data_IF_587855486760
#
_entry.id   IF_587855486760
#
_cell.length_a   1.000
_cell.length_b   1.000
_cell.length_c   1.000
_cell.angle_alpha   90.00
_cell.angle_beta   90.00
_cell.angle_gamma   90.00
#
_symmetry.space_group_name_H-M   'P 1'
#
loop_
_entity.id
_entity.type
_entity.pdbx_description
1 polymer ?
#
# COMPACT_ATOMS: atom_id res chain seq x y z
N UNK A 1 26.72 -17.37 -14.56
CA UNK A 1 25.27 -17.25 -14.03
C UNK A 1 24.81 -16.01 -12.72
N UNK A 2 24.85 -14.85 -13.47
CA UNK A 2 24.59 -13.73 -11.97
C UNK A 2 23.38 -13.95 -11.95
N UNK A 3 22.74 -14.69 -11.03
CA UNK A 3 21.38 -14.65 -10.29
C UNK A 3 21.02 -12.83 -10.17
N UNK A 4 20.37 -12.49 -10.74
CA UNK A 4 19.68 -11.18 -10.37
C UNK A 4 18.72 -11.06 -9.31
N UNK A 5 19.75 -11.67 -8.46
CA UNK A 5 18.82 -11.45 -6.44
C UNK A 5 18.32 -10.10 -6.50
N UNK A 6 16.82 -10.00 -6.77
CA UNK A 6 15.91 -8.64 -6.31
C UNK A 6 16.34 -8.64 -4.75
N UNK A 7 17.35 -7.87 -3.92
CA UNK A 7 17.60 -7.66 -2.77
C UNK A 7 16.14 -6.93 -2.28
N UNK A 8 15.20 -7.70 -1.90
CA UNK A 8 13.84 -7.43 -0.92
C UNK A 8 14.55 -6.16 -0.28
N UNK A 9 14.08 -4.80 -0.51
CA UNK A 9 14.60 -3.48 1.10
C UNK A 9 14.43 -3.99 2.00
N UNK A 10 15.43 -3.98 3.14
CA UNK A 10 15.42 -4.65 4.19
C UNK A 10 13.78 -3.79 5.35
N UNK A 11 13.15 -2.88 5.07
CA UNK A 11 12.39 -2.12 5.42
C UNK A 11 10.88 -3.06 4.56
N UNK A 12 10.98 -3.48 3.36
CA UNK A 12 9.69 -4.85 3.23
C UNK A 12 9.90 -5.69 3.85
N UNK A 13 11.24 -6.37 4.11
CA UNK A 13 11.51 -7.91 4.62
C UNK A 13 11.45 -7.97 6.12
N UNK A 14 11.62 -6.54 7.05
CA UNK A 14 11.20 -6.71 8.13
C UNK A 14 9.52 -6.56 8.68
N UNK A 15 8.68 -5.82 7.70
CA UNK A 15 7.40 -5.54 7.72
C UNK A 15 7.12 -6.72 7.26
N UNK A 16 7.02 -7.70 6.29
CA UNK A 16 7.12 -8.78 5.98
C UNK A 16 7.17 -10.03 7.12
N UNK A 17 8.20 -9.79 8.19
CA UNK A 17 8.46 -10.39 9.31
C UNK A 17 7.82 -10.60 10.43
N UNK A 18 7.65 -8.90 10.77
CA UNK A 18 6.43 -8.25 11.58
C UNK A 18 5.16 -8.99 11.20
N UNK A 19 4.84 -8.94 9.89
CA UNK A 19 3.51 -9.56 9.78
C UNK A 19 3.06 -10.96 9.85
N UNK A 20 4.24 -11.54 9.54
CA UNK A 20 4.18 -12.79 10.07
C UNK A 20 4.19 -13.01 11.29
N UNK A 21 4.55 -12.72 11.72
CA UNK A 21 5.29 -13.20 13.89
C UNK A 21 3.94 -12.84 14.33
N UNK A 22 3.04 -11.86 13.85
CA UNK A 22 1.87 -10.79 14.32
C UNK A 22 0.66 -11.88 13.90
N UNK A 23 0.53 -12.89 13.38
CA UNK A 23 -0.44 -13.84 12.77
C UNK A 23 0.10 -15.06 12.51
N UNK A 24 1.02 -15.48 13.42
CA UNK A 24 1.05 -17.42 13.64
C UNK A 24 -0.42 -17.96 13.87
N UNK A 25 -0.50 -18.17 12.44
CA UNK A 25 -1.91 -18.78 12.83
C UNK A 25 -2.83 -18.99 11.10
N UNK A 26 -2.02 -17.77 10.35
CA UNK A 26 -2.70 -17.73 9.49
C UNK A 26 -1.99 -18.31 8.18
N UNK A 27 -2.94 -18.55 7.17
CA UNK A 27 -2.37 -19.02 5.61
C UNK A 27 -1.45 -18.00 4.99
N UNK A 28 -0.56 -18.30 4.42
CA UNK A 28 0.82 -17.79 3.62
C UNK A 28 -0.20 -16.27 2.50
N UNK A 29 -1.28 -17.28 1.81
CA UNK A 29 -2.54 -16.74 1.12
C UNK A 29 -3.20 -15.34 2.03
N UNK A 30 -3.23 -15.50 3.47
CA UNK A 30 -3.85 -14.55 3.95
C UNK A 30 -2.87 -13.43 4.33
N UNK A 31 -1.90 -13.90 4.95
CA UNK A 31 -0.71 -12.77 5.00
C UNK A 31 -0.77 -11.99 4.13
N UNK A 32 0.02 -12.57 2.82
CA UNK A 32 0.13 -11.76 1.81
C UNK A 32 -1.44 -10.70 1.43
N UNK A 33 -2.63 -11.35 1.61
CA UNK A 33 -3.88 -10.71 0.81
C UNK A 33 -4.05 -9.35 1.99
N UNK A 34 -3.60 -9.54 3.68
CA UNK A 34 -3.37 -8.38 4.25
C UNK A 34 -2.33 -7.73 3.97
N UNK A 35 -1.17 -7.82 3.79
CA UNK A 35 0.22 -7.02 3.79
C UNK A 35 -0.19 -5.97 2.21
N UNK A 36 -1.06 -6.70 1.83
CA UNK A 36 -1.60 -5.57 0.13
C UNK A 36 -2.47 -4.99 0.51
N UNK A 37 -3.49 -5.10 1.47
CA UNK A 37 -4.57 -4.50 2.36
C UNK A 37 -4.41 -3.09 2.56
N UNK A 38 -3.12 -3.32 3.27
CA UNK A 38 -2.57 -2.13 4.40
C UNK A 38 -1.55 -1.56 3.31
N UNK A 39 -0.45 -2.22 2.38
CA UNK A 39 0.26 -0.86 1.90
C UNK A 39 -0.79 -0.42 0.66
N UNK A 40 -2.47 -0.91 0.19
CA UNK A 40 -2.98 0.07 -0.46
C UNK A 40 -3.70 0.96 0.55
N UNK A 41 -4.12 0.67 1.66
CA UNK A 41 -4.59 1.93 3.10
C UNK A 41 -3.22 3.23 2.88
N UNK A 42 -1.66 2.64 3.06
CA UNK A 42 -0.82 3.70 3.22
C UNK A 42 -0.34 4.37 1.87
N UNK A 43 -1.19 3.98 0.74
CA UNK A 43 -0.76 4.50 -0.64
C UNK A 43 -1.68 5.48 -0.61
N UNK A 44 -3.07 5.03 -0.05
CA UNK A 44 -4.06 6.03 -0.20
C UNK A 44 -4.23 7.41 0.75
N UNK A 45 -3.52 6.83 2.10
CA UNK A 45 -3.56 7.96 2.92
C UNK A 45 -2.24 8.88 2.51
N UNK A 46 -1.06 8.82 1.78
CA UNK A 46 -0.55 9.82 0.81
C UNK A 46 -0.96 10.43 0.33
N UNK A 47 -1.68 9.86 -0.82
CA UNK A 47 -2.33 10.25 -1.59
C UNK A 47 -3.99 11.46 -1.36
N UNK A 48 -4.06 10.54 -0.88
CA UNK A 48 -5.43 12.09 0.08
C UNK A 48 -4.12 13.47 0.83
N UNK A 49 -3.29 12.62 1.85
CA UNK A 49 -2.62 14.13 2.10
C UNK A 49 -1.95 15.08 1.22
N UNK A 50 -1.69 14.74 0.01
CA UNK A 50 -0.88 15.11 -0.76
C UNK A 50 -1.55 16.48 -1.63
N UNK A 51 -2.90 15.68 -1.97
CA UNK A 51 -3.85 16.85 -2.41
C UNK A 51 -4.83 17.82 -1.38
N UNK A 52 -4.39 17.35 0.09
CA UNK A 52 -5.20 18.21 0.96
C UNK A 52 -4.05 19.74 1.11
N UNK A 53 -3.31 20.01 0.53
CA UNK A 53 -2.36 20.94 0.81
C UNK A 53 -3.08 22.01 0.07
N UNK A 54 -2.99 23.52 0.78
CA UNK A 54 -3.91 24.49 0.00
C UNK A 54 -3.60 25.09 -1.28
N UNK A 55 -2.12 24.45 -1.91
CA UNK A 55 -1.13 24.36 -3.38
C UNK A 55 -2.40 23.98 -4.44
N UNK A 56 -4.04 23.24 -3.92
CA UNK A 56 -4.71 22.33 -4.70
C UNK A 56 -5.97 23.12 -4.61
N UNK A 57 -6.48 23.81 -5.89
CA UNK A 57 -7.82 23.92 -6.26
C UNK A 57 -9.18 22.87 -6.15
N UNK A 58 -10.32 23.60 -5.95
CA UNK A 58 -11.38 22.21 -5.75
C UNK A 58 -11.56 21.17 -6.77
N UNK A 59 -11.04 21.72 -7.59
CA UNK A 59 -11.25 20.48 -8.57
C UNK A 59 -10.31 19.40 -8.70
N UNK A 60 -8.84 19.83 -8.46
CA UNK A 60 -7.54 19.13 -8.08
C UNK A 60 -7.72 18.50 -6.82
N UNK A 61 -8.57 18.31 -5.64
CA UNK A 61 -8.49 17.88 -4.53
C UNK A 61 -9.49 17.25 -4.79
N UNK A 62 -10.93 17.30 -5.52
CA UNK A 62 -11.53 16.19 -5.91
C UNK A 62 -11.20 14.73 -6.90
N UNK A 63 -10.05 15.41 -7.57
CA UNK A 63 -9.21 14.65 -8.40
C UNK A 63 -8.76 13.62 -7.62
N UNK A 64 -7.97 13.94 -6.30
CA UNK A 64 -7.11 13.56 -5.56
C UNK A 64 -8.24 12.44 -4.68
N UNK A 65 -9.29 12.96 -4.34
CA UNK A 65 -9.96 11.85 -3.67
C UNK A 65 -10.46 10.85 -4.09
N UNK A 66 -10.88 11.07 -5.55
CA UNK A 66 -11.09 10.04 -6.79
C UNK A 66 -9.85 9.05 -6.63
N UNK A 67 -8.55 9.62 -6.48
CA UNK A 67 -7.52 8.31 -6.17
C UNK A 67 -7.09 7.52 -5.42
N UNK A 68 -7.74 8.02 -4.25
CA UNK A 68 -7.22 8.00 -2.73
C UNK A 68 -8.78 6.91 -3.11
N UNK A 69 -9.86 6.84 -3.59
CA UNK A 69 -11.03 6.07 -3.55
C UNK A 69 -10.25 4.66 -4.69
N UNK A 70 -9.43 4.67 -5.71
CA UNK A 70 -9.36 4.14 -6.27
C UNK A 70 -8.20 2.79 -6.15
N UNK A 71 -7.70 3.39 -5.52
CA UNK A 71 -6.59 2.75 -4.66
C UNK A 71 -6.89 1.52 -3.61
N UNK A 72 -7.67 2.23 -2.76
CA UNK A 72 -8.34 1.37 -1.81
C UNK A 72 -9.55 0.40 -2.19
N UNK A 73 -10.55 1.00 -3.46
CA UNK A 73 -11.33 0.07 -4.35
C UNK A 73 -9.81 -1.21 -4.86
N UNK A 74 -9.00 -0.72 -5.43
CA UNK A 74 -7.55 -2.04 -5.41
C UNK A 74 -8.71 -2.66 -6.78
N UNK A 75 -8.75 -1.82 -7.81
CA UNK A 75 -9.14 -2.63 -9.16
C UNK A 75 -9.85 -3.74 -8.91
N UNK A 76 -11.05 -3.60 -8.65
CA UNK A 76 -12.32 -4.29 -9.17
C UNK A 76 -12.33 -3.79 -10.87
N UNK A 77 -11.93 -4.31 -11.65
CA UNK A 77 -11.70 -4.15 -13.20
C UNK A 77 -12.13 -6.08 -13.20
#
# INVERSE_FOLDING_TARGET
>A
MEGSGLTIPADIENTAIEICDTHLGWTTSEIVMKAILAERQRCADVAIQYFRSDEYNSNQRSAGAMIYVAILAGENA
#
